data_IF_539077716741
#
_entry.id   IF_539077716741
#
_cell.length_a   1.000
_cell.length_b   1.000
_cell.length_c   1.000
_cell.angle_alpha   90.00
_cell.angle_beta   90.00
_cell.angle_gamma   90.00
#
_symmetry.space_group_name_H-M   'P 1'
#
loop_
_entity.id
_entity.type
_entity.pdbx_description
1 polymer ?
#
# COMPACT_ATOMS: atom_id res chain seq x y z
N UNK A 1 -1.22 22.37 37.01
CA UNK A 1 -2.17 22.92 36.25
C UNK A 1 -3.96 22.69 36.64
N UNK A 2 -4.63 23.23 35.98
CA UNK A 2 -6.15 22.80 36.26
C UNK A 2 -6.66 21.59 35.19
N UNK A 3 -7.35 20.67 36.34
CA UNK A 3 -7.46 19.34 35.16
C UNK A 3 -8.09 19.20 33.84
N UNK A 4 -9.17 20.63 33.74
CA UNK A 4 -9.68 20.69 32.13
C UNK A 4 -8.70 21.23 31.29
N UNK A 5 -7.22 22.02 31.69
CA UNK A 5 -6.27 22.56 30.30
C UNK A 5 -5.68 20.98 30.28
N UNK A 6 -5.12 20.32 31.39
CA UNK A 6 -5.32 18.92 30.23
C UNK A 6 -5.80 18.31 29.27
N UNK A 7 -6.84 17.93 29.86
CA UNK A 7 -7.63 17.13 29.04
C UNK A 7 -7.83 17.90 27.43
N UNK A 8 -7.89 19.35 27.80
CA UNK A 8 -7.65 20.19 26.15
C UNK A 8 -7.03 19.95 25.60
N UNK A 9 -5.50 19.74 26.29
CA UNK A 9 -4.40 19.42 25.67
C UNK A 9 -4.17 18.26 24.90
N UNK A 10 -4.64 17.04 25.83
CA UNK A 10 -4.60 15.36 25.39
C UNK A 10 -5.47 15.51 23.69
N UNK A 11 -6.29 15.96 24.09
CA UNK A 11 -7.55 16.48 22.71
C UNK A 11 -6.23 17.12 21.28
N UNK A 12 -6.36 18.03 22.20
CA UNK A 12 -5.12 18.87 20.51
C UNK A 12 -3.89 18.35 20.41
N UNK A 13 -3.27 17.44 20.77
CA UNK A 13 -2.62 16.76 20.74
C UNK A 13 -2.58 15.81 19.65
N UNK A 14 -3.97 14.99 20.01
CA UNK A 14 -4.28 14.03 18.66
C UNK A 14 -4.50 15.00 17.90
N UNK A 15 -5.27 15.64 17.73
CA UNK A 15 -5.78 16.45 16.45
C UNK A 15 -4.37 17.30 15.64
N UNK A 16 -3.13 17.75 16.21
CA UNK A 16 -2.05 18.23 15.62
C UNK A 16 -1.28 16.65 15.08
N UNK A 17 -1.20 15.87 15.77
CA UNK A 17 -0.41 14.65 15.49
C UNK A 17 -1.11 13.82 14.28
N UNK A 18 -2.84 13.76 14.23
CA UNK A 18 -3.09 13.55 12.87
C UNK A 18 -3.21 14.45 11.76
N UNK A 19 -3.15 16.05 11.83
CA UNK A 19 -2.74 16.99 11.04
C UNK A 19 -1.70 16.63 10.28
N UNK A 20 -0.65 16.30 11.15
CA UNK A 20 0.94 16.70 10.62
C UNK A 20 0.96 15.49 9.36
N UNK A 21 0.24 13.96 10.69
CA UNK A 21 0.65 12.90 9.35
C UNK A 21 0.05 12.71 8.38
N UNK A 22 -1.33 13.17 8.11
CA UNK A 22 -2.00 14.02 7.00
C UNK A 22 -1.26 14.77 6.03
N UNK A 23 -0.71 15.53 6.20
CA UNK A 23 -0.25 16.77 5.84
C UNK A 23 0.92 16.04 4.88
N UNK A 24 1.76 15.22 5.69
CA UNK A 24 3.11 14.86 5.54
C UNK A 24 3.26 13.84 4.08
N UNK A 25 2.23 13.11 4.23
CA UNK A 25 1.62 11.85 3.53
C UNK A 25 1.20 12.59 2.08
N UNK A 26 1.14 13.42 1.75
CA UNK A 26 0.29 14.34 0.72
C UNK A 26 1.38 14.25 -0.32
N UNK A 27 2.96 14.66 0.23
CA UNK A 27 4.18 15.08 -0.27
C UNK A 27 4.38 13.87 -1.07
N UNK A 28 5.06 13.62 -1.93
CA UNK A 28 5.37 12.02 -3.02
C UNK A 28 6.78 11.72 -2.32
N UNK A 29 7.83 12.54 -2.43
CA UNK A 29 9.02 12.92 -1.99
C UNK A 29 8.87 11.99 -0.15
N UNK A 30 8.06 12.04 0.89
CA UNK A 30 8.33 11.74 1.69
C UNK A 30 7.40 10.40 1.70
N UNK A 31 6.08 9.94 1.07
CA UNK A 31 5.79 9.12 0.94
C UNK A 31 7.03 7.72 0.14
N UNK A 32 7.52 8.32 -0.50
CA UNK A 32 8.95 7.63 -1.14
C UNK A 32 9.99 7.23 -0.15
N UNK A 33 9.80 8.15 0.83
CA UNK A 33 11.09 7.72 1.74
C UNK A 33 10.41 6.80 2.78
N UNK A 34 9.19 6.87 3.48
CA UNK A 34 8.40 6.56 4.32
C UNK A 34 8.19 4.80 3.69
N UNK A 35 7.67 4.86 2.87
CA UNK A 35 7.19 3.16 2.02
C UNK A 35 8.44 2.14 1.70
N UNK A 36 9.80 2.60 1.88
CA UNK A 36 11.01 2.17 0.96
C UNK A 36 11.48 1.27 2.34
N UNK A 37 11.64 0.04 2.07
CA UNK A 37 11.94 -1.30 2.53
C UNK A 37 13.36 -0.54 3.01
N UNK A 38 14.36 -0.55 2.13
CA UNK A 38 15.81 0.14 2.49
C UNK A 38 16.27 1.44 2.46
N UNK A 39 16.86 2.37 3.63
CA UNK A 39 16.86 3.43 3.38
C UNK A 39 18.60 3.62 3.53
N UNK A 40 19.02 4.34 2.92
CA UNK A 40 20.52 4.68 3.04
C UNK A 40 20.49 5.58 3.95
N UNK A 41 21.71 5.89 4.55
CA UNK A 41 21.80 6.87 5.52
C UNK A 41 21.70 8.29 5.47
N UNK A 42 21.73 9.42 3.92
CA UNK A 42 21.45 10.21 3.93
C UNK A 42 19.70 9.76 3.34
N UNK A 43 19.23 9.42 3.31
CA UNK A 43 17.29 8.71 3.08
C UNK A 43 16.77 8.60 4.28
N UNK A 44 17.70 8.34 5.61
CA UNK A 44 17.55 8.50 6.74
C UNK A 44 17.62 9.79 7.46
N UNK A 45 18.25 10.36 7.26
CA UNK A 45 18.68 12.20 8.14
C UNK A 45 17.30 12.84 6.92
N UNK A 46 17.02 12.45 5.56
CA UNK A 46 15.77 12.86 5.46
C UNK A 46 14.44 12.97 6.23
N UNK A 47 14.29 11.67 6.01
CA UNK A 47 12.75 11.11 6.83
C UNK A 47 12.91 11.70 8.36
N UNK A 48 14.10 12.00 8.98
CA UNK A 48 13.81 12.54 10.64
C UNK A 48 13.49 13.95 10.20
N UNK A 49 14.14 14.80 9.23
CA UNK A 49 14.37 16.22 8.69
C UNK A 49 12.93 16.45 8.35
N UNK A 50 11.89 15.28 7.70
CA UNK A 50 10.85 15.85 6.88
C UNK A 50 9.79 15.77 8.36
N UNK A 51 10.20 14.64 9.43
CA UNK A 51 8.93 14.78 11.00
C UNK A 51 9.46 15.46 11.71
N UNK A 52 11.03 15.43 11.61
CA UNK A 52 11.36 16.26 13.00
C UNK A 52 11.59 17.47 12.46
N UNK A 53 11.70 18.54 11.68
CA UNK A 53 11.46 19.99 11.68
C UNK A 53 9.89 20.60 12.09
N UNK A 54 8.75 20.23 10.98
CA UNK A 54 7.94 20.45 11.79
C UNK A 54 7.54 20.31 13.27
N UNK A 55 7.98 19.13 13.85
CA UNK A 55 7.51 19.00 15.58
C UNK A 55 8.57 19.62 16.09
N UNK A 56 9.64 20.16 16.02
CA UNK A 56 10.83 20.74 16.72
C UNK A 56 10.08 21.92 16.67
N UNK A 57 9.70 22.62 15.82
CA UNK A 57 9.02 24.00 15.72
C UNK A 57 7.86 23.62 16.57
N UNK A 58 6.65 22.63 16.83
CA UNK A 58 5.79 22.50 17.73
C UNK A 58 6.08 22.59 19.16
N UNK A 59 7.43 21.79 19.23
CA UNK A 59 8.46 22.29 21.06
C UNK A 59 8.95 23.80 21.21
N UNK A 60 9.17 24.28 19.92
CA UNK A 60 9.73 25.89 20.60
C UNK A 60 8.51 26.48 20.07
N UNK A 61 7.12 26.57 20.11
CA UNK A 61 6.58 27.39 19.91
C UNK A 61 5.14 27.32 21.50
N UNK A 62 5.47 26.13 21.91
CA UNK A 62 5.33 25.88 23.56
C UNK A 62 6.06 26.88 24.52
N UNK A 63 7.27 27.66 24.58
CA UNK A 63 8.14 28.45 24.58
C UNK A 63 7.33 29.67 24.47
N UNK A 64 6.95 29.89 23.11
CA UNK A 64 6.41 31.07 22.90
C UNK A 64 5.48 31.35 23.27
N UNK A 65 4.01 30.14 23.53
CA UNK A 65 2.54 30.29 23.49
C UNK A 65 2.31 29.16 24.79
N UNK A 66 2.16 30.11 25.99
CA UNK A 66 2.29 29.39 27.22
C UNK A 66 0.47 28.78 27.08
N UNK A 67 0.03 28.99 26.12
CA UNK A 67 -1.37 28.39 26.02
C UNK A 67 -1.79 26.84 25.08
N UNK A 68 -0.30 26.97 24.39
CA UNK A 68 -0.23 26.23 23.57
C UNK A 68 0.99 24.64 23.49
N UNK A 69 0.66 23.89 24.66
CA UNK A 69 1.09 22.40 25.76
C UNK A 69 1.55 21.80 24.82
N UNK A 70 0.24 21.17 23.87
CA UNK A 70 0.03 20.45 23.14
C UNK A 70 1.00 20.23 22.06
N UNK A 71 1.48 21.28 21.58
CA UNK A 71 2.86 21.60 21.11
C UNK A 71 4.25 20.34 21.17
N UNK A 72 4.01 19.99 21.98
CA UNK A 72 5.24 19.00 22.47
C UNK A 72 4.88 17.48 22.27
N UNK A 73 5.42 16.92 21.20
CA UNK A 73 4.93 15.73 20.63
C UNK A 73 6.57 14.55 20.54
N UNK A 74 7.61 15.79 21.12
CA UNK A 74 9.00 15.29 20.81
C UNK A 74 8.71 13.29 21.15
N UNK A 75 8.30 13.52 22.39
CA UNK A 75 8.28 11.82 22.88
C UNK A 75 7.61 10.88 22.33
N UNK A 76 6.67 11.35 21.80
CA UNK A 76 5.59 10.00 20.71
C UNK A 76 6.20 10.18 18.88
N UNK A 77 6.98 11.15 18.70
CA UNK A 77 7.60 11.22 17.69
C UNK A 77 8.83 10.37 17.55
N UNK A 78 9.83 10.31 18.14
CA UNK A 78 11.09 9.94 19.07
C UNK A 78 10.94 8.43 19.18
N UNK A 79 9.79 7.81 19.35
CA UNK A 79 9.46 6.47 19.01
C UNK A 79 9.17 5.96 18.27
N UNK A 80 8.08 7.08 17.14
CA UNK A 80 7.70 6.76 15.91
C UNK A 80 8.82 6.96 14.94
N UNK A 81 9.80 7.53 14.95
CA UNK A 81 10.87 7.53 14.05
C UNK A 81 12.21 6.19 14.10
N UNK A 82 11.96 5.82 15.71
CA UNK A 82 13.00 4.39 15.96
C UNK A 82 12.30 3.58 15.39
N UNK A 83 10.77 3.30 15.57
CA UNK A 83 10.23 1.85 14.88
C UNK A 83 9.96 2.33 13.51
N UNK A 84 9.68 3.10 12.64
CA UNK A 84 10.14 3.18 10.97
C UNK A 84 11.26 3.13 10.61
N UNK A 85 12.52 3.97 11.18
CA UNK A 85 13.57 4.62 10.84
C UNK A 85 14.95 3.98 11.26
N UNK A 86 14.35 3.18 12.32
CA UNK A 86 15.24 1.94 12.71
C UNK A 86 16.27 2.70 14.06
N UNK A 87 17.00 2.43 14.81
CA UNK A 87 17.64 3.03 15.58
C UNK A 87 18.56 4.30 15.39
N UNK A 88 19.11 4.77 14.24
CA UNK A 88 19.71 5.88 13.77
C UNK A 88 19.03 6.87 13.53
N UNK A 89 17.51 6.67 13.20
CA UNK A 89 16.77 7.85 12.58
C UNK A 89 16.03 8.18 14.19
N UNK A 90 15.61 7.63 14.80
CA UNK A 90 15.09 7.40 16.49
C UNK A 90 16.20 8.10 16.86
N UNK A 91 17.65 7.90 17.21
CA UNK A 91 18.63 8.55 18.10
C UNK A 91 18.48 10.09 17.54
N UNK A 92 18.77 9.80 15.84
CA UNK A 92 18.89 11.77 15.55
C UNK A 92 17.59 12.41 15.66
N UNK A 93 16.57 11.51 15.74
CA UNK A 93 14.99 12.43 15.59
C UNK A 93 14.83 12.46 17.25
N UNK A 94 15.28 12.07 18.15
CA UNK A 94 15.34 12.39 19.45
C UNK A 94 16.11 13.30 19.83
N UNK A 95 17.85 13.77 19.25
CA UNK A 95 18.24 14.70 19.27
C UNK A 95 17.90 16.23 18.68
N UNK A 96 17.29 15.63 17.85
CA UNK A 96 16.41 17.25 17.01
C UNK A 96 15.63 17.63 17.37
N UNK A 97 14.75 16.66 17.97
CA UNK A 97 13.36 17.90 18.79
C UNK A 97 13.70 17.75 19.96
N UNK A 98 14.95 17.36 20.49
CA UNK A 98 15.16 17.88 21.80
C UNK A 98 15.84 19.22 22.09
N UNK A 99 16.59 19.72 20.63
CA UNK A 99 16.89 20.95 20.58
C UNK A 99 16.27 22.34 21.42
N UNK A 100 15.19 22.28 20.91
CA UNK A 100 14.29 23.42 21.38
C UNK A 100 14.05 23.38 22.60
N UNK A 101 13.96 22.29 23.71
CA UNK A 101 14.22 21.99 25.07
C UNK A 101 15.28 22.13 25.92
N UNK A 102 16.07 21.75 25.27
CA UNK A 102 17.54 21.63 26.07
C UNK A 102 17.91 23.91 26.01
N UNK A 103 17.47 24.35 25.13
CA UNK A 103 18.17 25.76 24.76
C UNK A 103 17.47 26.55 25.88
N UNK A 104 15.60 25.74 25.71
CA UNK A 104 15.11 26.81 27.16
C UNK A 104 15.50 26.08 29.09
N UNK A 105 16.50 25.27 28.54
CA UNK A 105 16.44 24.67 29.98
C UNK A 105 16.48 23.59 30.67
N UNK A 106 15.38 22.38 29.36
CA UNK A 106 14.97 21.10 29.71
C UNK A 106 15.69 20.18 29.04
N UNK A 107 17.25 20.06 29.84
CA UNK A 107 18.62 19.52 29.93
C UNK A 107 17.86 17.95 29.53
N UNK A 108 17.29 17.50 30.33
CA UNK A 108 17.16 16.06 30.77
C UNK A 108 16.36 15.33 29.13
N UNK A 109 15.73 16.13 28.93
CA UNK A 109 14.65 15.64 27.20
C UNK A 109 15.69 14.99 25.95
N UNK A 110 16.95 15.61 25.87
CA UNK A 110 18.01 14.81 24.88
C UNK A 110 18.26 13.43 25.93
N UNK A 111 19.04 13.65 26.86
CA UNK A 111 18.89 11.65 26.79
C UNK A 111 18.07 11.08 27.07
N UNK A 112 16.62 11.47 27.71
CA UNK A 112 15.43 10.71 27.43
C UNK A 112 15.02 10.73 26.03
N UNK A 113 14.84 11.33 25.27
CA UNK A 113 14.95 11.17 24.04
C UNK A 113 15.85 10.46 22.77
N UNK A 114 16.74 10.57 23.26
CA UNK A 114 17.84 9.63 22.96
C UNK A 114 17.68 8.36 22.87
N UNK A 115 17.34 8.20 24.27
CA UNK A 115 17.25 6.59 24.82
C UNK A 115 15.89 5.96 23.73
N UNK A 116 14.54 7.01 24.35
CA UNK A 116 13.59 6.63 23.32
C UNK A 116 14.05 6.26 22.14
N UNK A 117 14.37 6.28 21.27
CA UNK A 117 14.54 6.44 19.86
C UNK A 117 15.64 5.03 19.44
N UNK A 118 16.48 5.15 20.53
CA UNK A 118 17.65 3.59 20.38
C UNK A 118 16.40 2.55 21.04
N UNK A 119 15.84 2.64 22.20
CA UNK A 119 14.95 1.30 22.33
C UNK A 119 13.89 0.94 21.36
N UNK A 120 13.55 2.31 20.92
CA UNK A 120 12.11 2.15 20.02
C UNK A 120 12.44 1.37 17.94
N UNK A 121 13.86 1.99 17.93
CA UNK A 121 14.70 1.43 17.06
C UNK A 121 15.50 -0.25 17.35
N UNK A 122 15.72 -0.17 18.37
CA UNK A 122 15.95 -1.74 18.31
C UNK A 122 14.64 -2.57 18.74
N UNK A 123 13.59 -2.35 19.19
CA UNK A 123 12.24 -2.48 19.00
C UNK A 123 11.85 -3.69 17.43
N UNK A 124 12.37 -2.43 16.33
CA UNK A 124 12.14 -2.89 15.18
C UNK A 124 13.00 -4.29 14.57
N UNK A 125 13.95 -4.65 15.36
CA UNK A 125 15.29 -5.60 14.77
C UNK A 125 14.21 -7.29 15.17
N UNK A 126 13.15 -6.73 16.59
CA UNK A 126 12.25 -8.18 16.98
C UNK A 126 11.51 -8.49 16.32
N UNK A 127 10.65 -6.93 15.14
CA UNK A 127 9.97 -7.60 14.39
C UNK A 127 9.98 -8.92 13.41
N UNK A 128 9.37 -9.84 13.15
CA UNK A 128 9.71 -10.87 12.25
C UNK A 128 10.02 -10.96 11.13
N UNK A 129 8.44 -9.56 10.29
CA UNK A 129 8.77 -9.01 8.96
C UNK A 129 8.92 -7.41 9.25
N UNK A 130 9.17 -6.82 8.72
CA UNK A 130 8.87 -5.33 8.79
C UNK A 130 7.71 -4.61 8.28
N UNK A 131 6.50 -5.68 7.74
CA UNK A 131 5.55 -5.25 8.13
C UNK A 131 4.81 -5.19 9.06
N UNK A 132 5.16 -5.73 10.15
CA UNK A 132 4.37 -6.10 11.37
C UNK A 132 4.46 -4.49 11.80
N UNK A 133 4.99 -3.78 11.60
CA UNK A 133 5.16 -2.55 12.31
C UNK A 133 4.11 -1.71 11.73
N UNK A 134 3.09 -1.85 10.68
CA UNK A 134 2.04 -0.99 10.30
C UNK A 134 1.00 -2.02 11.16
N UNK A 135 1.02 -3.09 11.51
CA UNK A 135 -0.14 -3.69 11.90
C UNK A 135 -1.12 -3.44 13.32
N UNK A 136 0.49 -2.20 13.66
CA UNK A 136 -0.55 -1.81 15.22
C UNK A 136 -1.28 -0.61 15.25
N UNK A 137 -2.40 -0.83 16.50
CA UNK A 137 -3.65 -0.37 16.34
C UNK A 137 -3.32 0.23 17.59
N UNK A 138 -4.14 1.33 18.20
CA UNK A 138 -4.29 2.35 19.15
C UNK A 138 -5.63 1.61 19.57
N UNK A 139 -6.68 0.91 19.22
CA UNK A 139 -7.34 0.17 19.99
C UNK A 139 -7.39 -0.75 20.49
N UNK A 140 -7.16 -0.86 21.81
CA UNK A 140 -7.65 -2.46 22.34
C UNK A 140 -8.27 -3.53 22.03
N UNK A 141 -9.34 -2.69 21.93
CA UNK A 141 -10.41 -3.99 21.74
C UNK A 141 -10.39 -4.51 20.49
N UNK A 142 -9.87 -4.37 19.12
CA UNK A 142 -9.76 -5.39 17.93
C UNK A 142 -8.17 -6.16 18.27
N UNK A 143 -6.96 -5.71 19.42
CA UNK A 143 -6.27 -6.55 19.14
C UNK A 143 -6.21 -7.35 20.03
N UNK A 144 -6.87 -7.26 21.39
CA UNK A 144 -7.62 -8.19 22.32
C UNK A 144 -8.48 -8.81 21.61
N UNK A 145 -9.68 -8.17 21.41
CA UNK A 145 -10.27 -9.87 20.15
C UNK A 145 -9.39 -10.37 19.51
N UNK A 146 -8.85 -9.87 18.82
CA UNK A 146 -7.86 -10.85 17.51
C UNK A 146 -6.89 -11.68 18.35
N UNK A 147 -6.53 -11.00 19.44
CA UNK A 147 -5.35 -12.22 20.15
C UNK A 147 -6.25 -13.12 20.60
N UNK A 148 -7.64 -12.82 21.54
CA UNK A 148 -8.48 -13.85 21.94
C UNK A 148 -8.81 -15.05 21.04
N UNK A 149 -9.29 -14.25 19.92
CA UNK A 149 -9.65 -15.55 19.16
C UNK A 149 -9.26 -16.26 18.15
N UNK A 150 -7.37 -15.47 18.38
CA UNK A 150 -6.82 -16.78 17.22
C UNK A 150 -5.98 -17.30 18.55
N UNK A 151 -5.70 -17.02 19.76
CA UNK A 151 -4.60 -17.89 20.17
C UNK A 151 -4.79 -18.54 21.63
N UNK A 152 -6.12 -19.44 21.47
CA UNK A 152 -7.07 -20.37 22.05
C UNK A 152 -6.56 -21.74 22.19
N UNK A 153 -5.38 -22.43 21.22
CA UNK A 153 -4.40 -23.36 21.48
C UNK A 153 -3.22 -23.10 21.67
N UNK A 154 -2.88 -21.94 21.45
CA UNK A 154 -1.17 -21.65 21.75
C UNK A 154 -0.81 -20.13 21.87
N UNK A 155 -0.92 -19.40 23.00
CA UNK A 155 -0.26 -18.01 23.16
C UNK A 155 1.46 -18.11 22.67
N UNK A 156 0.96 -17.26 21.89
CA UNK A 156 2.57 -16.41 21.75
C UNK A 156 2.51 -15.01 22.55
N UNK A 157 3.40 -15.52 23.54
CA UNK A 157 3.08 -14.24 24.16
C UNK A 157 4.28 -12.82 23.63
N UNK A 158 4.94 -12.89 22.67
CA UNK A 158 6.06 -12.28 22.04
C UNK A 158 5.55 -11.92 20.90
N UNK A 159 3.87 -11.65 20.84
CA UNK A 159 3.70 -10.96 19.47
C UNK A 159 3.98 -9.55 19.28
N UNK A 160 4.84 -9.26 18.37
CA UNK A 160 5.46 -7.65 17.95
C UNK A 160 4.60 -6.45 18.76
N UNK A 161 2.95 -6.21 18.30
CA UNK A 161 2.47 -5.78 18.65
C UNK A 161 2.45 -5.32 20.10
N UNK A 162 2.10 -6.25 21.07
CA UNK A 162 2.20 -6.41 22.81
C UNK A 162 3.59 -5.73 23.04
N UNK A 163 4.93 -6.12 22.42
CA UNK A 163 5.86 -5.40 22.60
C UNK A 163 6.00 -3.94 22.21
N UNK A 164 5.56 -3.64 21.52
CA UNK A 164 5.31 -1.92 21.18
C UNK A 164 4.55 -1.61 21.80
N UNK A 165 3.60 -1.68 22.44
CA UNK A 165 2.66 -1.26 22.91
C UNK A 165 3.22 -1.33 24.84
N UNK A 166 3.99 -2.34 25.20
CA UNK A 166 4.61 -2.40 26.35
C UNK A 166 5.82 -1.14 26.51
N UNK A 167 6.69 -1.48 25.31
CA UNK A 167 7.76 -0.51 25.27
C UNK A 167 7.05 1.01 25.30
N UNK A 168 6.33 1.49 24.78
CA UNK A 168 5.42 2.88 24.58
C UNK A 168 5.36 2.97 26.69
N UNK A 169 4.32 2.28 26.91
CA UNK A 169 4.05 2.14 27.76
C UNK A 169 5.16 2.41 29.35
N UNK A 170 6.02 1.39 29.01
CA UNK A 170 7.87 1.52 29.96
C UNK A 170 8.33 2.35 29.65
N UNK A 171 8.49 3.53 28.18
CA UNK A 171 9.35 4.55 28.29
C UNK A 171 8.38 5.97 28.88
N UNK A 172 7.10 5.84 28.45
CA UNK A 172 6.04 6.60 29.27
C UNK A 172 6.78 6.98 30.57
N UNK A 173 6.64 5.03 31.35
CA UNK A 173 6.42 5.24 32.74
C UNK A 173 8.17 6.05 32.92
N UNK A 174 9.51 5.31 32.87
CA UNK A 174 10.28 6.25 32.54
C UNK A 174 10.60 7.72 32.64
N UNK A 175 9.84 7.90 32.11
CA UNK A 175 9.58 9.51 31.79
C UNK A 175 8.72 9.84 33.12
N UNK A 176 8.03 10.00 33.43
CA UNK A 176 7.10 10.04 34.51
C UNK A 176 8.04 10.11 35.97
N UNK A 177 8.82 8.80 36.04
CA UNK A 177 9.90 8.93 37.02
C UNK A 177 10.66 9.76 37.42
N UNK A 178 11.33 10.09 35.85
CA UNK A 178 12.59 11.11 35.56
C UNK A 178 11.83 12.30 36.30
N UNK A 179 10.61 12.73 35.97
CA UNK A 179 10.65 14.46 36.14
C UNK A 179 9.73 13.96 37.89
N UNK A 180 9.62 13.28 38.57
CA UNK A 180 9.61 12.75 39.78
C UNK A 180 10.76 13.25 40.43
N UNK A 181 11.84 12.33 40.14
CA UNK A 181 13.36 12.49 40.77
C UNK A 181 13.95 14.21 40.28
N UNK A 182 14.23 14.68 38.79
CA UNK A 182 14.00 15.67 38.98
C UNK A 182 13.36 16.65 38.19
N UNK A 183 12.97 17.26 39.00
CA UNK A 183 11.23 18.56 38.61
C UNK A 183 12.26 19.37 37.59
N UNK A 184 11.42 19.69 36.91
CA UNK A 184 11.48 20.31 35.82
C UNK A 184 12.70 20.56 34.53
N UNK A 185 13.48 19.36 34.95
CA UNK A 185 14.31 18.64 33.79
C UNK A 185 13.69 18.44 32.55
N UNK A 186 12.79 18.21 32.11
CA UNK A 186 11.91 18.27 31.29
C UNK A 186 10.59 18.74 30.99
N UNK A 187 9.93 18.82 30.07
CA UNK A 187 8.42 19.15 29.73
C UNK A 187 7.35 17.42 30.41
N UNK A 188 6.40 17.46 30.76
CA UNK A 188 5.26 16.47 31.03
C UNK A 188 3.92 17.48 31.37
N UNK A 189 3.02 16.59 30.76
CA UNK A 189 1.83 16.86 31.45
C UNK A 189 1.35 15.83 32.69
N UNK A 190 1.33 16.67 33.60
CA UNK A 190 1.11 15.87 35.36
C UNK A 190 0.22 15.93 35.41
N UNK A 191 -0.60 14.85 36.67
CA UNK A 191 -1.68 15.60 37.25
C UNK A 191 -1.44 14.28 38.65
N UNK A 192 -1.91 15.13 39.52
CA UNK A 192 -2.04 14.16 41.20
C UNK A 192 -3.38 13.18 40.36
N UNK A 193 -4.00 13.15 39.92
CA UNK A 193 -4.94 12.34 39.94
C UNK A 193 -5.10 10.46 39.16
N UNK A 194 -4.61 9.58 39.30
CA UNK A 194 -4.60 8.30 38.82
C UNK A 194 -5.33 8.13 37.35
N UNK A 195 -6.11 8.28 37.17
CA UNK A 195 -7.28 8.79 35.59
C UNK A 195 -6.73 9.66 34.65
N UNK A 196 -6.26 10.92 35.00
CA UNK A 196 -5.57 12.09 34.47
C UNK A 196 -4.49 11.42 33.89
N UNK A 197 -3.63 10.70 34.48
CA UNK A 197 -2.56 10.19 34.40
C UNK A 197 -2.68 8.60 33.35
N UNK A 198 -3.60 8.01 33.45
CA UNK A 198 -3.74 6.79 32.78
C UNK A 198 -4.18 7.00 31.69
N UNK A 199 -4.95 9.05 31.00
CA UNK A 199 -5.60 9.27 30.03
C UNK A 199 -4.28 9.97 29.70
N UNK A 200 -2.95 10.30 30.05
CA UNK A 200 -1.56 10.92 29.70
C UNK A 200 -1.60 10.12 28.62
N UNK A 201 -1.18 8.38 29.17
CA UNK A 201 -0.39 7.10 29.06
C UNK A 201 -1.08 7.16 27.37
N UNK A 202 -2.60 6.76 27.70
CA UNK A 202 -3.27 6.57 26.78
C UNK A 202 -3.66 7.57 25.61
N UNK A 203 -2.81 8.46 25.86
CA UNK A 203 -3.31 9.62 24.85
C UNK A 203 -1.56 9.54 23.55
N UNK A 204 -0.67 9.31 24.69
CA UNK A 204 0.60 8.35 23.71
C UNK A 204 1.29 7.68 23.28
N UNK A 205 -0.25 6.46 23.57
CA UNK A 205 -0.58 5.21 22.60
C UNK A 205 -0.83 5.52 21.38
N UNK A 206 -1.81 6.11 21.68
CA UNK A 206 -3.46 6.62 20.47
C UNK A 206 -2.69 7.52 19.35
N UNK A 207 -2.12 8.61 19.66
CA UNK A 207 -0.72 9.36 19.18
C UNK A 207 -0.06 8.45 18.04
N UNK A 208 0.58 7.81 18.50
CA UNK A 208 1.48 6.71 17.58
C UNK A 208 0.63 5.83 17.18
N UNK A 209 -0.07 5.29 17.65
CA UNK A 209 -1.47 4.45 16.36
C UNK A 209 -1.60 4.92 15.70
N UNK A 210 -2.38 6.21 15.73
CA UNK A 210 -2.83 7.15 14.71
C UNK A 210 -2.39 7.50 13.18
N UNK A 211 -1.05 7.71 13.85
CA UNK A 211 -0.06 8.06 12.79
C UNK A 211 0.14 6.99 11.96
N UNK A 212 0.43 6.01 12.61
CA UNK A 212 0.87 4.72 11.69
C UNK A 212 -0.06 4.34 11.75
N UNK A 213 -1.66 4.48 11.87
CA UNK A 213 -2.57 4.20 10.69
C UNK A 213 -2.57 5.06 9.93
N UNK A 214 -2.77 5.95 9.78
CA UNK A 214 -2.51 7.41 8.93
C UNK A 214 -1.93 6.90 7.57
N UNK A 215 -0.70 6.51 8.12
CA UNK A 215 0.23 6.15 7.44
C UNK A 215 0.11 4.90 6.05
N UNK A 216 -0.34 3.54 7.31
CA UNK A 216 -0.37 2.34 6.75
C UNK A 216 -2.23 2.14 5.97
N UNK A 217 -2.91 2.90 6.16
CA UNK A 217 -4.00 3.83 5.54
C UNK A 217 -3.87 3.75 3.72
N UNK A 218 -2.95 5.24 3.80
CA UNK A 218 -1.88 5.90 2.35
C UNK A 218 -0.91 4.24 2.06
N UNK A 219 -0.74 3.65 2.87
CA UNK A 219 0.57 2.59 2.14
C UNK A 219 -0.50 1.65 0.96
N UNK A 220 -1.75 0.77 1.80
CA UNK A 220 -2.35 0.12 1.76
C UNK A 220 -3.40 0.26 -0.06
N UNK A 221 -3.84 2.19 0.14
CA UNK A 221 -4.11 2.16 -0.90
C UNK A 221 -3.33 2.20 -2.40
N UNK A 222 -1.87 2.52 -2.05
CA UNK A 222 -0.53 2.78 -3.25
C UNK A 222 -0.42 1.38 -3.49
N UNK A 223 -0.36 -0.09 -2.69
CA UNK A 223 -0.73 -1.20 -2.96
C UNK A 223 -1.79 -1.56 -4.35
N UNK A 224 -3.28 -1.44 -3.51
CA UNK A 224 -4.41 -1.41 -4.44
C UNK A 224 -4.15 -0.90 -5.34
N UNK A 225 -4.02 0.43 -5.45
CA UNK A 225 -3.83 1.25 -7.19
C UNK A 225 -2.83 0.22 -8.32
N UNK A 226 -1.46 -0.02 -7.26
CA UNK A 226 -0.34 -1.24 -8.12
C UNK A 226 -1.35 -2.44 -8.74
N UNK A 227 -1.59 -3.06 -7.97
CA UNK A 227 -2.56 -4.58 -8.33
C UNK A 227 -3.80 -4.28 -9.34
N UNK A 228 -4.48 -3.11 -9.18
CA UNK A 228 -5.67 -2.98 -10.37
C UNK A 228 -4.68 -2.25 -11.53
N UNK A 229 -3.59 -1.75 -11.16
CA UNK A 229 -2.57 -1.34 -13.02
C UNK A 229 -2.29 -2.38 -13.72
N UNK A 230 -1.53 -3.64 -12.51
CA UNK A 230 -1.25 -5.06 -12.96
C UNK A 230 -1.79 -5.58 -13.31
N UNK A 231 -3.32 -5.82 -12.83
CA UNK A 231 -4.64 -6.60 -13.76
C UNK A 231 -4.59 -6.25 -14.65
N UNK A 232 -4.85 -4.76 -15.02
CA UNK A 232 -5.34 -3.68 -15.99
C UNK A 232 -4.12 -4.17 -17.04
N UNK A 233 -3.27 -4.52 -16.68
CA UNK A 233 -1.77 -5.02 -17.54
C UNK A 233 -2.12 -6.04 -18.23
N UNK A 234 -2.23 -7.40 -17.18
CA UNK A 234 -2.77 -8.76 -17.39
C UNK A 234 -4.17 -8.90 -18.44
N UNK A 235 -4.81 -8.06 -18.17
CA UNK A 235 -5.80 -7.92 -18.75
C UNK A 235 -6.28 -7.57 -20.76
N UNK A 236 -5.47 -6.69 -20.07
CA UNK A 236 -4.39 -6.11 -21.97
C UNK A 236 -3.95 -6.64 -22.67
N UNK A 237 -3.10 -7.76 -22.03
CA UNK A 237 -2.02 -9.12 -22.69
C UNK A 237 -3.07 -10.04 -23.16
N UNK A 238 -4.07 -10.40 -22.16
CA UNK A 238 -5.04 -11.68 -22.93
C UNK A 238 -5.88 -11.02 -23.88
N UNK A 239 -6.08 -9.94 -23.83
CA UNK A 239 -6.88 -9.05 -25.02
C UNK A 239 -5.79 -8.89 -26.13
N UNK A 240 -4.76 -8.81 -26.28
CA UNK A 240 -3.99 -8.55 -27.73
C UNK A 240 -3.36 -9.96 -27.95
N UNK A 241 -3.41 -11.18 -27.42
CA UNK A 241 -3.15 -12.28 -27.51
C UNK A 241 -4.45 -12.72 -28.25
N UNK A 242 -5.50 -12.32 -27.77
CA UNK A 242 -6.65 -13.04 -28.61
C UNK A 242 -6.80 -12.82 -29.93
N UNK A 243 -6.16 -12.19 -30.66
CA UNK A 243 -5.94 -11.37 -32.06
C UNK A 243 -4.27 -11.68 -32.13
N UNK A 244 -4.29 -13.08 -33.19
CA UNK A 244 -2.84 -13.55 -33.76
C UNK A 244 -2.23 -12.39 -34.86
N UNK A 245 -1.48 -11.40 -34.15
CA UNK A 245 -1.08 -10.67 -34.90
C UNK A 245 -0.50 -10.65 -36.42
N UNK A 246 0.30 -11.93 -36.50
CA UNK A 246 0.66 -11.96 -37.70
C UNK A 246 -0.41 -12.47 -38.44
N UNK A 247 -1.50 -12.92 -38.56
CA UNK A 247 -2.68 -13.45 -39.19
C UNK A 247 -3.03 -12.25 -39.68
N UNK A 248 -3.47 -10.81 -38.78
CA UNK A 248 -3.95 -9.74 -39.20
C UNK A 248 -3.09 -9.16 -39.94
N UNK A 249 -1.73 -9.16 -40.28
CA UNK A 249 -0.76 -8.67 -41.30
C UNK A 249 -0.42 -9.25 -42.63
N UNK A 250 -0.94 -10.34 -42.16
CA UNK A 250 -0.44 -11.36 -43.23
C UNK A 250 -1.91 -11.04 -44.61
N UNK A 251 -3.39 -11.42 -43.83
CA UNK A 251 -4.43 -11.26 -44.67
C UNK A 251 -4.32 -9.68 -45.25
N UNK A 252 -3.39 -8.58 -44.71
CA UNK A 252 -3.58 -7.58 -45.38
C UNK A 252 -2.77 -6.91 -45.89
N UNK A 253 -1.33 -7.86 -46.16
CA UNK A 253 -0.50 -8.30 -47.16
C UNK A 253 -1.63 -9.11 -48.59
N UNK A 254 -2.29 -10.15 -48.28
CA UNK A 254 -2.84 -10.98 -49.42
C UNK A 254 -3.73 -9.71 -49.68
N UNK A 255 -4.58 -8.89 -49.24
CA UNK A 255 -5.72 -8.31 -49.49
C UNK A 255 -4.78 -7.56 -50.46
N UNK A 256 -4.04 -6.29 -50.09
CA UNK A 256 -3.41 -5.49 -50.73
C UNK A 256 -2.98 -6.15 -52.14
N UNK A 257 -1.99 -6.88 -51.81
CA UNK A 257 -1.49 -8.17 -53.40
C UNK A 257 -3.16 -8.56 -54.44
N UNK A 258 -4.13 -8.87 -53.90
CA UNK A 258 -5.24 -9.35 -54.27
C UNK A 258 -6.06 -7.83 -54.84
N UNK A 259 -5.88 -6.57 -54.43
CA UNK A 259 -6.27 -5.53 -54.85
C UNK A 259 -6.24 -5.04 -56.70
N UNK A 260 -4.75 -5.52 -57.03
CA UNK A 260 -4.11 -5.16 -57.98
C UNK A 260 -5.00 -6.30 -59.28
N UNK A 261 -5.10 -7.65 -59.15
CA UNK A 261 -5.31 -8.37 -59.40
C UNK A 261 -6.44 -9.52 -59.88
N UNK A 262 -7.00 -9.55 -58.82
CA UNK A 262 -8.13 -10.20 -57.95
C UNK A 262 -8.83 -9.21 -56.93
N UNK A 263 -9.92 -8.32 -57.78
CA UNK A 263 -10.21 -6.82 -56.66
C UNK A 263 -11.64 -7.74 -55.84
N UNK A 264 -12.47 -8.78 -56.79
CA UNK A 264 -13.57 -9.52 -55.56
C UNK A 264 -13.46 -10.21 -54.72
N UNK A 265 -12.32 -11.43 -55.13
CA UNK A 265 -11.25 -12.15 -53.95
C UNK A 265 -11.11 -11.40 -53.04
N UNK A 266 -10.33 -9.74 -53.21
CA UNK A 266 -10.01 -8.89 -52.53
C UNK A 266 -10.94 -8.46 -51.40
N UNK A 267 -12.32 -8.39 -51.94
CA UNK A 267 -13.53 -7.55 -51.19
C UNK A 267 -13.78 -9.12 -50.05
N UNK A 268 -14.15 -10.12 -50.73
CA UNK A 268 -14.89 -11.64 -49.67
C UNK A 268 -13.54 -11.29 -48.42
N UNK A 269 -12.25 -10.98 -48.92
CA UNK A 269 -11.43 -11.23 -47.81
C UNK A 269 -11.48 -10.15 -46.57
N UNK A 270 -12.07 -9.03 -47.28
CA UNK A 270 -12.04 -7.94 -46.12
C UNK A 270 -13.30 -8.15 -45.50
N UNK A 271 -14.22 -8.73 -45.98
CA UNK A 271 -15.86 -9.04 -45.22
C UNK A 271 -15.80 -9.80 -43.95
N UNK A 272 -14.83 -10.96 -44.99
CA UNK A 272 -13.96 -12.46 -43.63
C UNK A 272 -13.28 -11.87 -42.81
N UNK A 273 -12.58 -11.04 -42.92
CA UNK A 273 -11.72 -10.41 -41.47
C UNK A 273 -12.66 -9.55 -40.75
N UNK A 274 -13.58 -8.60 -41.60
CA UNK A 274 -14.57 -7.65 -40.55
C UNK A 274 -15.67 -9.18 -39.36
N UNK A 275 -15.87 -10.00 -40.04
CA UNK A 275 -16.51 -11.37 -39.57
C UNK A 275 -15.51 -11.92 -38.00
N UNK A 276 -14.27 -11.91 -38.74
CA UNK A 276 -13.71 -12.59 -37.66
C UNK A 276 -13.23 -11.11 -36.56
N UNK A 277 -13.02 -10.03 -36.52
CA UNK A 277 -12.97 -9.32 -35.73
C UNK A 277 -14.30 -9.01 -35.10
N UNK A 278 -15.01 -8.86 -35.58
CA UNK A 278 -16.48 -8.85 -35.39
C UNK A 278 -17.22 -9.59 -34.12
N UNK A 279 -16.80 -10.78 -34.02
CA UNK A 279 -17.12 -12.37 -33.06
C UNK A 279 -15.51 -11.83 -32.26
N UNK A 280 -14.68 -11.58 -31.97
CA UNK A 280 -13.51 -11.31 -31.68
C UNK A 280 -13.90 -10.29 -30.65
N UNK A 281 -14.39 -9.41 -31.30
CA UNK A 281 -14.87 -8.56 -30.02
C UNK A 281 -16.02 -8.65 -29.27
N UNK A 282 -16.77 -9.64 -29.70
CA UNK A 282 -18.57 -9.63 -28.94
C UNK A 282 -18.14 -10.87 -28.21
N UNK A 283 -17.86 -10.52 -27.22
CA UNK A 283 -17.65 -11.58 -26.32
C UNK A 283 -18.86 -12.17 -25.11
N UNK A 284 -19.92 -11.67 -25.50
CA UNK A 284 -21.18 -11.52 -24.90
C UNK A 284 -21.61 -12.93 -24.22
N UNK A 285 -21.46 -14.05 -24.89
CA UNK A 285 -21.88 -15.32 -25.12
C UNK A 285 -20.52 -16.67 -24.07
N UNK A 286 -20.66 -17.25 -22.89
CA UNK A 286 -19.37 -17.88 -22.80
C UNK A 286 -20.28 -19.55 -23.48
N UNK A 287 -21.24 -19.35 -24.11
CA UNK A 287 -21.52 -20.80 -24.85
C UNK A 287 -22.19 -20.31 -25.74
N UNK A 288 -21.74 -21.05 -27.19
CA UNK A 288 -22.56 -20.63 -28.64
C UNK A 288 -22.91 -22.25 -29.47
N UNK A 289 -23.61 -22.38 -29.95
CA UNK A 289 -24.14 -23.18 -30.69
C UNK A 289 -22.65 -23.89 -31.69
N UNK A 290 -22.37 -25.36 -32.20
CA UNK A 290 -20.95 -25.93 -32.78
C UNK A 290 -21.31 -25.11 -34.34
N UNK A 291 -22.43 -24.79 -34.66
CA UNK A 291 -22.67 -24.18 -35.92
C UNK A 291 -21.82 -22.89 -35.59
N UNK A 292 -22.10 -21.83 -34.72
CA UNK A 292 -21.75 -20.66 -34.98
C UNK A 292 -20.09 -20.24 -34.89
N UNK A 293 -19.30 -21.52 -34.19
CA UNK A 293 -18.17 -21.85 -33.66
C UNK A 293 -17.97 -22.24 -35.17
N UNK A 294 -17.96 -23.46 -35.57
CA UNK A 294 -17.95 -23.59 -36.90
C UNK A 294 -17.89 -22.68 -38.35
N UNK A 295 -18.63 -21.56 -38.15
CA UNK A 295 -19.21 -20.62 -39.21
C UNK A 295 -17.75 -19.54 -38.94
N UNK A 296 -17.46 -19.31 -37.64
CA UNK A 296 -16.07 -18.25 -37.30
C UNK A 296 -14.90 -19.23 -37.90
N UNK A 297 -14.72 -20.72 -38.10
CA UNK A 297 -13.95 -21.38 -38.08
C UNK A 297 -13.42 -21.21 -39.67
N UNK A 298 -14.69 -21.29 -40.54
CA UNK A 298 -14.62 -21.36 -42.33
C UNK A 298 -14.02 -19.52 -42.32
N UNK A 299 -14.62 -19.00 -41.69
CA UNK A 299 -14.28 -17.63 -42.12
C UNK A 299 -12.59 -17.47 -41.97
N UNK A 300 -12.08 -17.98 -41.28
CA UNK A 300 -10.61 -18.24 -40.50
C UNK A 300 -10.07 -18.93 -41.74
N UNK A 301 -10.09 -20.19 -42.18
CA UNK A 301 -9.75 -20.73 -42.99
C UNK A 301 -10.11 -20.36 -44.45
N UNK A 302 -11.31 -19.74 -44.75
CA UNK A 302 -11.19 -19.10 -46.53
C UNK A 302 -9.90 -18.18 -46.24
N UNK A 303 -9.39 -17.45 -45.41
CA UNK A 303 -8.71 -16.54 -45.26
C UNK A 303 -7.43 -17.21 -45.57
N UNK A 304 -7.22 -18.33 -44.96
CA UNK A 304 -5.93 -19.04 -45.16
C UNK A 304 -5.31 -20.02 -46.58
N UNK A 305 -6.52 -20.27 -46.94
CA UNK A 305 -6.23 -20.97 -48.39
C UNK A 305 -6.42 -20.09 -49.36
N UNK A 306 -6.93 -18.91 -49.29
CA UNK A 306 -6.55 -18.12 -50.31
C UNK A 306 -5.24 -17.44 -50.05
N UNK A 307 -4.30 -16.99 -48.70
CA UNK A 307 -3.00 -17.09 -48.64
C UNK A 307 -1.74 -17.67 -49.00
N UNK A 308 -2.71 -19.31 -48.81
CA UNK A 308 -1.58 -19.95 -48.73
C UNK A 308 -1.81 -21.09 -50.14
N UNK A 309 -2.58 -20.89 -50.93
CA UNK A 309 -3.38 -21.61 -51.99
C UNK A 309 -3.50 -22.44 -51.37
N UNK A 310 -5.02 -23.17 -52.88
CA UNK A 310 -5.29 -24.22 -52.36
C UNK A 310 -4.38 -25.70 -52.63
N UNK A 311 -3.45 -25.42 -53.45
CA UNK A 311 -2.31 -26.62 -53.75
C UNK A 311 -1.78 -26.90 -52.48
N UNK A 312 -1.11 -26.05 -51.46
CA UNK A 312 -0.68 -25.92 -50.06
C UNK A 312 -0.90 -26.14 -48.81
N UNK A 313 -3.03 -25.66 -49.08
CA UNK A 313 -3.70 -26.37 -47.48
C UNK A 313 -4.84 -26.58 -47.96
N UNK A 314 -4.90 -27.66 -47.41
CA UNK A 314 -5.87 -29.08 -48.17
C UNK A 314 -6.82 -28.94 -46.76
N UNK A 315 -8.48 -28.33 -46.65
CA UNK A 315 -9.33 -28.15 -45.45
C UNK A 315 -10.16 -29.85 -45.86
N UNK A 316 -10.40 -30.47 -44.61
CA UNK A 316 -11.30 -31.72 -44.71
C UNK A 316 -12.43 -31.68 -43.50
N UNK A 317 -13.41 -31.66 -43.67
CA UNK A 317 -14.06 -31.48 -42.18
C UNK A 317 -15.12 -32.73 -42.50
N UNK A 318 -15.23 -33.73 -41.32
CA UNK A 318 -16.35 -34.44 -41.16
C UNK A 318 -17.01 -34.20 -40.18
N UNK A 319 -18.01 -33.84 -40.26
CA UNK A 319 -18.91 -33.23 -39.35
C UNK A 319 -20.47 -34.32 -39.25
N UNK A 320 -20.98 -34.67 -38.16
CA UNK A 320 -22.17 -35.38 -37.84
C UNK A 320 -23.70 -33.71 -37.77
N UNK A 321 -24.23 -34.15 -38.71
CA UNK A 321 -24.97 -33.12 -38.60
C UNK A 321 -26.14 -33.01 -37.48
N UNK A 322 -26.54 -33.81 -36.89
CA UNK A 322 -26.81 -34.03 -35.51
C UNK A 322 -25.95 -33.22 -34.00
N UNK A 323 -24.92 -32.82 -34.22
CA UNK A 323 -23.56 -32.06 -33.33
C UNK A 323 -23.89 -30.75 -33.30
N UNK A 324 -24.25 -29.95 -34.57
CA UNK A 324 -24.39 -28.55 -34.99
C UNK A 324 -25.11 -27.80 -33.61
N UNK A 325 -26.27 -27.93 -33.13
CA UNK A 325 -26.78 -27.44 -32.21
C UNK A 325 -26.44 -28.13 -30.98
N UNK A 326 -25.40 -28.34 -30.41
CA UNK A 326 -24.50 -28.88 -29.03
C UNK A 326 -24.01 -27.40 -28.95
N UNK A 327 -24.66 -26.69 -27.76
CA UNK A 327 -23.45 -25.75 -26.68
C UNK A 327 -22.20 -25.90 -26.47
N UNK A 328 -21.18 -25.55 -27.06
CA UNK A 328 -20.05 -25.43 -26.83
C UNK A 328 -19.00 -23.90 -26.22
N UNK A 329 -18.38 -23.89 -25.41
CA UNK A 329 -17.19 -23.03 -25.21
C UNK A 329 -17.55 -22.11 -26.03
N UNK A 330 -17.76 -20.70 -26.61
CA UNK A 330 -17.01 -20.00 -27.48
C UNK A 330 -15.92 -20.08 -27.62
N UNK A 331 -14.98 -19.96 -28.93
CA UNK A 331 -13.75 -19.78 -29.51
C UNK A 331 -13.02 -20.99 -28.96
N UNK A 332 -13.71 -22.27 -29.25
CA UNK A 332 -12.88 -23.40 -28.12
C UNK A 332 -11.93 -23.83 -29.78
N UNK A 333 -12.56 -23.80 -30.67
CA UNK A 333 -12.15 -25.02 -32.15
C UNK A 333 -10.76 -24.04 -32.91
N UNK A 334 -11.13 -22.35 -32.37
CA UNK A 334 -10.22 -21.76 -33.19
C UNK A 334 -8.64 -21.98 -32.29
N UNK A 335 -8.30 -22.27 -31.29
CA UNK A 335 -6.97 -22.56 -30.75
C UNK A 335 -6.42 -23.98 -31.45
N UNK A 336 -6.72 -24.31 -31.57
CA UNK A 336 -6.89 -25.94 -32.19
C UNK A 336 -6.48 -25.64 -34.09
N UNK A 337 -7.47 -25.25 -34.49
CA UNK A 337 -7.44 -24.95 -35.50
C UNK A 337 -5.65 -23.96 -36.31
N UNK A 338 -5.60 -22.97 -35.32
CA UNK A 338 -4.49 -22.19 -35.46
C UNK A 338 -3.10 -22.98 -35.19
N UNK A 339 -3.37 -23.93 -34.76
CA UNK A 339 -1.81 -24.77 -34.69
C UNK A 339 -1.58 -26.57 -35.46
N UNK A 340 -2.80 -26.42 -36.00
CA UNK A 340 -2.74 -27.76 -36.93
C UNK A 340 -2.05 -27.47 -38.08
#
# INVERSE_FOLDING_TARGET
MKQSLILINLLVKLGVAAALSSALVRSLEFKSLLFRDERNWKQKIYLVLWIGIPLALGVWIRFSASSFLAGDLSFETTVLLGVIGGRLTGVLGGVLLALPAVWHGEWATLPFNVLCGFVAGQLRNFAPNREDIWSFSPFVDLSIYRWIRRNLPTPHPFEWQTMFFVTIVGLRFVHTEVIRFLPHATFSLESPTWWVEALIYATSVTVIGTELKIWNSVRIQIKLEEQERLLLHSRMEALQNQINPHFLFNTLNSVSSLVRFDPDTARQLIIKLANILRRLLNTGDAFVPLREELEFIDNYLDIEVVRFGRDKLRVVKELEISSLDTMIPSMLLQPLVENS
#
